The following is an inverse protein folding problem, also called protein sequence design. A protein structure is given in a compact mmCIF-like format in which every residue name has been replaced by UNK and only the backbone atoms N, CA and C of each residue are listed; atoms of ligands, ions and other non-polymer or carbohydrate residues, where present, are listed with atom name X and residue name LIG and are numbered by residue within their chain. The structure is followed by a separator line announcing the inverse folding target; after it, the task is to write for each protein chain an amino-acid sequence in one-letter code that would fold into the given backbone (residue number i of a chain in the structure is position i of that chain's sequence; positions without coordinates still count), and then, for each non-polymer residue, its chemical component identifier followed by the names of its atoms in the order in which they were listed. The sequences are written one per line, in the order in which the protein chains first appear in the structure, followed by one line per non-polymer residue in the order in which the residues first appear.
data_IF_320741765846
#
_entry.id   IF_320741765846
#
_cell.length_a   1.000
_cell.length_b   1.000
_cell.length_c   1.000
_cell.angle_alpha   90.00
_cell.angle_beta   90.00
_cell.angle_gamma   90.00
#
_symmetry.space_group_name_H-M   'P 1'
#
loop_
_entity.id
_entity.type
_entity.pdbx_description
1 polymer ?
#
# COMPACT_ATOMS: atom_id res chain seq x y z
N UNK A 1 -81.09 32.47 30.37
CA UNK A 1 -81.38 33.76 30.29
C UNK A 1 -80.42 34.20 30.05
N UNK A 2 -79.31 34.57 28.56
CA UNK A 2 -79.08 35.58 28.10
C UNK A 2 -78.24 36.94 28.71
N UNK A 3 -77.94 37.45 27.98
CA UNK A 3 -76.84 37.38 26.47
C UNK A 3 -75.50 37.81 26.06
N UNK A 4 -75.64 37.34 24.56
CA UNK A 4 -74.87 38.47 23.84
C UNK A 4 -73.32 38.24 24.21
N UNK A 5 -72.38 37.60 22.73
CA UNK A 5 -71.79 38.55 21.86
C UNK A 5 -70.50 38.79 21.67
N UNK A 6 -69.69 38.78 21.14
CA UNK A 6 -69.65 39.32 19.59
C UNK A 6 -68.33 38.89 19.28
N UNK A 7 -68.69 37.73 17.58
CA UNK A 7 -67.22 37.64 17.42
C UNK A 7 -66.05 38.63 16.94
N UNK A 8 -65.01 38.41 17.12
CA UNK A 8 -63.96 39.40 15.81
C UNK A 8 -62.79 38.63 15.39
N UNK A 9 -63.44 39.25 13.72
CA UNK A 9 -62.17 38.11 12.78
C UNK A 9 -61.09 39.13 13.10
N UNK A 10 -60.11 38.86 13.06
CA UNK A 10 -58.52 39.46 12.90
C UNK A 10 -58.43 38.63 10.92
N UNK A 11 -58.41 39.60 10.98
CA UNK A 11 -57.76 39.76 9.13
C UNK A 11 -56.24 39.28 9.47
N UNK A 12 -56.01 37.92 8.61
CA UNK A 12 -54.48 37.46 8.48
C UNK A 12 -54.58 38.18 7.03
N UNK A 13 -53.73 39.34 7.04
CA UNK A 13 -53.14 40.36 5.98
C UNK A 13 -51.75 38.88 5.49
N UNK A 14 -52.79 38.64 4.09
CA UNK A 14 -51.74 38.09 3.19
C UNK A 14 -50.60 39.11 2.77
N UNK A 15 -49.44 38.97 3.49
CA UNK A 15 -48.22 40.05 2.50
C UNK A 15 -48.43 39.43 1.14
N UNK A 16 -47.93 39.48 -0.07
CA UNK A 16 -47.46 39.09 -1.28
C UNK A 16 -46.00 38.93 -1.15
N UNK A 17 -45.46 37.46 -0.85
CA UNK A 17 -44.33 37.33 -1.25
C UNK A 17 -44.00 36.75 -2.71
N UNK A 18 -43.92 38.00 -3.55
CA UNK A 18 -43.37 36.98 -4.88
C UNK A 18 -42.18 36.24 -4.82
N UNK A 19 -43.10 35.16 -5.30
CA UNK A 19 -41.70 34.29 -5.85
C UNK A 19 -40.76 34.81 -6.54
N UNK A 20 -39.85 35.62 -6.37
CA UNK A 20 -38.80 35.85 -7.37
C UNK A 20 -38.42 34.09 -7.71
N UNK A 21 -39.15 33.83 -8.89
CA UNK A 21 -38.35 32.46 -9.73
C UNK A 21 -36.81 32.86 -10.35
N UNK A 22 -35.98 32.75 -8.79
CA UNK A 22 -34.85 32.14 -9.36
C UNK A 22 -34.56 31.43 -10.55
N UNK A 23 -34.60 31.42 -11.24
CA UNK A 23 -34.71 30.37 -12.33
C UNK A 23 -33.48 29.68 -11.69
N UNK A 24 -33.62 28.39 -11.40
CA UNK A 24 -31.71 28.17 -10.59
C UNK A 24 -31.21 27.54 -12.16
N UNK A 25 -30.80 28.23 -12.59
CA UNK A 25 -29.46 27.39 -13.68
C UNK A 25 -28.61 26.21 -12.51
N UNK A 26 -28.83 25.43 -13.69
CA UNK A 26 -28.04 23.89 -12.94
C UNK A 26 -26.74 23.93 -12.72
N UNK A 27 -25.86 23.43 -12.41
CA UNK A 27 -24.34 23.63 -11.81
C UNK A 27 -23.63 23.44 -13.05
N UNK A 28 -24.44 22.61 -13.56
CA UNK A 28 -23.83 21.99 -14.88
C UNK A 28 -23.64 23.36 -16.32
N UNK A 29 -24.90 24.05 -15.85
CA UNK A 29 -25.08 25.08 -16.74
C UNK A 29 -23.65 25.97 -16.44
N UNK A 30 -23.23 26.30 -15.12
CA UNK A 30 -22.20 27.41 -14.88
C UNK A 30 -20.97 26.45 -14.97
N UNK A 31 -20.90 25.17 -14.54
CA UNK A 31 -19.48 24.81 -14.58
C UNK A 31 -19.28 23.16 -15.57
N UNK A 32 -18.37 23.28 -16.07
CA UNK A 32 -17.98 22.19 -16.48
C UNK A 32 -18.06 20.86 -15.73
N UNK A 33 -18.47 19.34 -15.74
CA UNK A 33 -18.33 18.50 -14.66
C UNK A 33 -17.12 17.77 -14.24
N UNK A 34 -15.65 18.38 -15.15
CA UNK A 34 -14.47 18.45 -14.94
C UNK A 34 -14.50 18.90 -13.72
N UNK A 35 -14.87 20.73 -13.58
CA UNK A 35 -14.15 21.29 -12.42
C UNK A 35 -15.08 20.68 -11.19
N UNK A 36 -16.53 20.37 -11.65
CA UNK A 36 -16.98 20.04 -10.42
C UNK A 36 -16.54 18.80 -9.86
N UNK A 37 -16.04 17.56 -10.63
CA UNK A 37 -15.31 16.74 -10.04
C UNK A 37 -13.54 16.99 -9.55
N UNK A 38 -13.26 17.57 -10.30
CA UNK A 38 -11.82 18.41 -9.20
C UNK A 38 -12.10 19.13 -8.22
N UNK A 39 -13.56 19.70 -7.28
CA UNK A 39 -13.72 20.65 -6.68
C UNK A 39 -13.70 19.20 -5.55
N UNK A 40 -14.16 17.90 -5.44
CA UNK A 40 -14.81 17.17 -4.81
C UNK A 40 -13.55 16.32 -4.58
N UNK A 41 -13.16 16.12 -5.41
CA UNK A 41 -11.64 15.49 -5.95
C UNK A 41 -10.41 16.33 -4.49
N UNK A 42 -10.58 17.57 -5.08
CA UNK A 42 -9.69 17.94 -3.35
C UNK A 42 -10.95 18.57 -2.30
N UNK A 43 -11.50 18.38 -2.04
CA UNK A 43 -12.36 18.35 -0.80
C UNK A 43 -11.68 16.89 -0.25
N UNK A 44 -11.97 15.46 -1.28
CA UNK A 44 -11.66 13.44 -0.44
C UNK A 44 -9.90 14.39 -0.42
N UNK A 45 -9.34 14.64 -0.73
CA UNK A 45 -8.16 15.08 -0.39
C UNK A 45 -7.59 15.99 0.63
N UNK A 46 -8.65 17.13 1.00
CA UNK A 46 -8.35 17.83 1.77
C UNK A 46 -8.06 17.91 3.62
N UNK A 47 -8.37 17.14 3.69
CA UNK A 47 -8.61 16.12 5.00
C UNK A 47 -8.02 14.67 5.31
N UNK A 48 -7.17 14.94 6.21
CA UNK A 48 -6.51 13.68 6.80
C UNK A 48 -7.13 12.64 7.46
N UNK A 49 -8.17 13.32 8.12
CA UNK A 49 -9.20 12.42 8.78
C UNK A 49 -10.04 12.13 7.95
N UNK A 50 -10.49 10.73 7.76
CA UNK A 50 -11.56 10.04 7.18
C UNK A 50 -12.76 10.54 7.59
N UNK A 51 -13.54 10.68 8.94
CA UNK A 51 -14.26 11.36 9.63
C UNK A 51 -14.79 12.48 9.23
N UNK A 52 -14.07 13.39 9.31
CA UNK A 52 -14.38 14.64 8.83
C UNK A 52 -14.50 14.57 7.01
N UNK A 53 -13.78 14.30 6.24
CA UNK A 53 -14.00 14.05 4.92
C UNK A 53 -15.56 13.36 4.77
N UNK A 54 -15.34 12.25 5.30
CA UNK A 54 -16.81 11.60 4.75
C UNK A 54 -18.09 12.66 5.70
N UNK A 55 -18.04 13.20 6.35
CA UNK A 55 -19.09 14.61 7.16
C UNK A 55 -19.17 15.18 5.95
N UNK A 56 -18.15 15.79 5.48
CA UNK A 56 -18.00 16.84 4.57
C UNK A 56 -18.60 16.86 3.09
N UNK A 57 -18.15 15.56 2.46
CA UNK A 57 -18.45 14.61 1.07
C UNK A 57 -20.60 14.12 1.60
N UNK A 58 -20.76 13.96 2.76
CA UNK A 58 -22.13 13.82 2.76
C UNK A 58 -22.90 15.47 3.13
N UNK A 59 -22.72 16.53 3.61
CA UNK A 59 -22.91 17.83 3.45
C UNK A 59 -23.08 18.05 2.08
N UNK A 60 -22.09 18.02 1.34
CA UNK A 60 -22.05 18.46 -0.06
C UNK A 60 -23.11 17.73 -0.96
N UNK A 61 -23.31 15.91 -0.87
CA UNK A 61 -24.14 15.46 -1.02
C UNK A 61 -25.65 15.92 -0.94
N UNK A 62 -25.89 16.24 0.21
CA UNK A 62 -27.25 17.36 0.33
C UNK A 62 -27.30 18.48 -0.30
N UNK A 63 -26.83 18.77 -1.10
CA UNK A 63 -26.87 20.43 -1.72
C UNK A 63 -27.48 20.62 -3.11
N UNK A 64 -27.13 19.70 -4.01
CA UNK A 64 -27.67 19.66 -5.24
C UNK A 64 -27.55 18.04 -6.07
N UNK A 65 -28.69 17.89 -6.97
CA UNK A 65 -27.95 15.89 -7.34
C UNK A 65 -27.12 16.04 -8.28
N UNK A 66 -25.79 17.57 -8.73
CA UNK A 66 -24.70 16.37 -9.37
C UNK A 66 -23.74 16.27 -8.20
N UNK A 67 -23.83 17.23 -7.41
CA UNK A 67 -23.22 16.49 -6.13
C UNK A 67 -22.90 16.05 -5.44
N UNK A 68 -24.32 15.56 -5.47
CA UNK A 68 -25.10 14.06 -4.69
C UNK A 68 -24.31 13.24 -5.69
N UNK A 69 -24.58 12.77 -6.59
CA UNK A 69 -23.93 11.97 -7.65
C UNK A 69 -22.30 12.10 -7.53
N UNK A 70 -21.57 12.99 -7.43
CA UNK A 70 -20.15 13.22 -7.17
C UNK A 70 -19.46 12.42 -6.20
N UNK A 71 -20.00 13.06 -5.14
CA UNK A 71 -20.13 12.74 -3.66
C UNK A 71 -20.40 11.52 -3.60
N UNK A 72 -20.86 11.00 -4.10
CA UNK A 72 -21.41 9.32 -3.76
C UNK A 72 -19.67 8.62 -4.38
N UNK A 73 -19.93 8.88 -5.62
CA UNK A 73 -18.56 8.39 -6.44
C UNK A 73 -17.61 8.43 -5.81
N UNK A 74 -17.09 9.20 -5.21
CA UNK A 74 -15.53 9.82 -4.29
C UNK A 74 -15.75 8.76 -3.35
N UNK A 75 -16.64 8.92 -2.61
CA UNK A 75 -17.62 7.74 -1.21
C UNK A 75 -16.94 6.22 -1.34
N UNK A 76 -17.50 5.90 -2.41
CA UNK A 76 -17.13 4.52 -2.42
C UNK A 76 -16.54 4.44 -3.74
N UNK A 77 -15.38 5.28 -4.28
CA UNK A 77 -14.45 4.73 -4.80
C UNK A 77 -13.22 3.98 -4.37
N UNK A 78 -12.82 4.42 -2.66
CA UNK A 78 -12.12 3.11 -2.11
C UNK A 78 -12.67 2.97 -0.58
N UNK A 79 -12.76 1.86 -0.33
CA UNK A 79 -13.83 1.18 0.36
C UNK A 79 -13.08 0.11 1.32
N UNK A 80 -13.66 -0.50 2.34
CA UNK A 80 -12.91 -1.10 3.28
C UNK A 80 -13.98 -1.97 4.11
N UNK A 81 -13.66 -2.99 3.66
CA UNK A 81 -15.48 -4.14 4.01
C UNK A 81 -14.35 -5.04 5.19
N UNK A 82 -14.77 -4.92 6.32
CA UNK A 82 -14.85 -5.10 7.43
C UNK A 82 -16.17 -6.78 7.41
N UNK A 83 -15.15 -7.74 7.08
CA UNK A 83 -16.26 -9.28 7.32
C UNK A 83 -16.95 -9.22 8.73
N UNK A 84 -18.03 -9.92 8.42
CA UNK A 84 -18.89 -9.91 9.19
C UNK A 84 -19.47 -9.05 10.27
N UNK A 85 -18.95 -7.96 10.07
CA UNK A 85 -19.93 -6.97 10.76
C UNK A 85 -21.20 -6.28 10.01
N UNK A 86 -21.88 -5.45 11.13
CA UNK A 86 -23.67 -4.66 10.58
C UNK A 86 -22.64 -3.66 9.26
N UNK A 87 -21.80 -3.37 9.47
CA UNK A 87 -21.77 -2.13 8.88
C UNK A 87 -21.46 -2.87 7.48
N UNK A 88 -20.42 -4.08 7.28
CA UNK A 88 -19.88 -4.41 5.35
C UNK A 88 -21.79 -4.81 5.25
N UNK A 89 -22.11 -5.94 6.13
CA UNK A 89 -23.91 -6.23 5.18
C UNK A 89 -24.21 -4.89 4.82
N UNK A 90 -24.61 -3.86 5.20
CA UNK A 90 -24.71 -2.50 4.49
C UNK A 90 -24.21 -2.01 3.51
N UNK A 91 -23.00 -2.45 3.58
CA UNK A 91 -22.10 -1.77 2.43
C UNK A 91 -22.41 -2.75 0.71
N UNK A 92 -22.39 -4.00 1.53
CA UNK A 92 -22.65 -5.15 0.09
C UNK A 92 -24.18 -4.73 -0.55
N UNK A 93 -25.03 -4.13 0.32
CA UNK A 93 -26.65 -3.98 0.24
C UNK A 93 -25.95 -2.53 -0.50
N UNK A 94 -25.26 -1.76 -0.36
CA UNK A 94 -25.33 -0.50 -1.19
C UNK A 94 -24.76 -0.96 -2.36
N UNK A 95 -23.68 -2.02 -2.58
CA UNK A 95 -22.90 -2.17 -4.15
C UNK A 95 -23.55 -2.60 -4.44
N UNK A 96 -24.68 -3.69 -4.34
CA UNK A 96 -25.85 -4.34 -4.97
C UNK A 96 -26.30 -3.54 -5.69
N UNK A 97 -27.05 -2.34 -4.82
CA UNK A 97 -27.87 -1.07 -5.12
C UNK A 97 -27.18 -0.12 -5.85
N UNK A 98 -25.86 -0.39 -6.80
CA UNK A 98 -25.41 0.83 -8.02
C UNK A 98 -24.28 1.28 -7.43
N UNK A 99 -23.99 1.12 -6.59
CA UNK A 99 -22.31 1.72 -5.99
C UNK A 99 -21.74 1.25 -6.40
N UNK A 100 -21.60 -0.39 -6.56
CA UNK A 100 -20.49 -1.33 -7.11
C UNK A 100 -19.43 -0.40 -8.39
N UNK A 101 -20.32 0.30 -9.14
CA UNK A 101 -19.63 0.59 -10.38
C UNK A 101 -18.64 1.89 -9.77
N UNK A 102 -18.60 2.40 -8.72
CA UNK A 102 -17.79 3.56 -8.39
C UNK A 102 -16.39 2.65 -7.62
N UNK A 103 -16.76 1.91 -7.65
CA UNK A 103 -15.44 1.03 -6.32
C UNK A 103 -14.18 1.24 -7.45
N UNK A 104 -13.20 1.55 -7.05
CA UNK A 104 -11.53 1.66 -7.70
C UNK A 104 -10.86 0.70 -6.74
N UNK A 105 -11.05 0.98 -5.53
CA UNK A 105 -10.02 0.35 -4.28
C UNK A 105 -11.14 -0.73 -3.34
N UNK A 106 -10.81 -1.62 -3.00
CA UNK A 106 -11.49 -2.71 -2.01
C UNK A 106 -10.75 -3.35 -1.43
N UNK A 107 -10.38 -2.74 -0.15
CA UNK A 107 -9.24 -3.63 1.15
C UNK A 107 -10.55 -4.70 1.90
N UNK A 108 -10.25 -5.79 2.00
CA UNK A 108 -11.08 -6.93 2.73
C UNK A 108 -10.19 -7.20 3.98
N UNK A 109 -10.95 -6.90 4.77
CA UNK A 109 -10.20 -7.10 6.46
C UNK A 109 -11.07 -8.92 7.01
N UNK A 110 -10.40 -9.71 6.28
CA UNK A 110 -10.77 -10.89 7.24
C UNK A 110 -10.98 -10.74 9.10
N UNK A 111 -11.85 -10.71 9.29
CA UNK A 111 -11.78 -11.26 11.17
C UNK A 111 -11.69 -12.71 11.14
N UNK A 112 -10.40 -12.94 12.43
CA UNK A 112 -11.01 -14.32 12.36
C UNK A 112 -11.27 -14.69 14.13
N UNK A 113 -11.94 -13.60 14.34
CA UNK A 113 -12.88 -14.07 15.63
C UNK A 113 -14.20 -13.16 15.61
N UNK A 114 -15.59 -13.65 15.44
CA UNK A 114 -16.78 -13.42 15.33
C UNK A 114 -17.00 -12.14 15.97
N UNK A 115 -17.57 -10.95 15.75
CA UNK A 115 -18.11 -10.25 16.51
C UNK A 115 -19.21 -10.59 16.61
N UNK A 116 -20.02 -11.07 17.82
CA UNK A 116 -21.25 -11.41 18.16
C UNK A 116 -22.40 -10.57 17.58
N UNK A 117 -22.84 -10.75 16.38
CA UNK A 117 -23.87 -10.39 15.41
C UNK A 117 -25.37 -11.05 16.30
N UNK A 118 -26.66 -10.63 16.81
CA UNK A 118 -27.70 -11.21 17.19
C UNK A 118 -28.47 -11.40 16.24
N UNK A 119 -28.24 -12.36 15.14
CA UNK A 119 -29.12 -13.26 14.58
C UNK A 119 -28.15 -14.63 14.25
N UNK A 120 -29.30 -15.88 15.33
CA UNK A 120 -28.97 -17.13 14.77
C UNK A 120 -29.12 -17.49 13.18
N UNK A 121 -28.14 -18.36 12.69
CA UNK A 121 -28.31 -19.09 11.39
C UNK A 121 -28.34 -18.25 10.37
N UNK A 122 -27.03 -17.51 9.91
CA UNK A 122 -26.53 -16.88 8.76
C UNK A 122 -25.07 -16.57 9.12
N UNK A 123 -24.03 -17.26 7.94
CA UNK A 123 -22.62 -17.62 7.95
C UNK A 123 -21.91 -16.61 8.35
N UNK A 124 -21.06 -16.67 9.20
CA UNK A 124 -20.36 -15.67 9.99
C UNK A 124 -19.48 -14.83 9.01
N UNK A 125 -19.51 -15.31 7.61
CA UNK A 125 -18.56 -15.05 6.81
C UNK A 125 -19.40 -13.72 5.40
N UNK A 126 -19.33 -12.93 5.85
CA UNK A 126 -20.16 -11.76 4.84
C UNK A 126 -19.84 -11.20 3.33
N UNK A 127 -18.21 -11.49 3.11
CA UNK A 127 -17.47 -11.24 2.10
C UNK A 127 -18.08 -11.83 0.67
N UNK A 128 -18.94 -13.08 0.83
CA UNK A 128 -19.90 -13.62 -0.19
C UNK A 128 -20.63 -12.99 -0.64
N UNK A 129 -21.33 -11.74 0.08
CA UNK A 129 -22.25 -10.54 -0.15
C UNK A 129 -21.96 -9.54 -1.14
N UNK A 130 -20.39 -9.30 -0.96
CA UNK A 130 -19.87 -8.23 -1.86
C UNK A 130 -19.75 -8.67 -3.26
N UNK A 131 -20.83 -8.37 -4.04
CA UNK A 131 -21.20 -8.08 -5.58
C UNK A 131 -19.82 -8.25 -7.01
N UNK A 132 -19.24 -8.94 -6.36
CA UNK A 132 -17.79 -8.80 -7.70
C UNK A 132 -17.62 -8.00 -8.85
N UNK A 133 -19.15 -9.19 -9.17
CA UNK A 133 -19.41 -9.17 -10.70
C UNK A 133 -20.04 -7.38 -11.23
N UNK A 134 -20.71 -7.01 -10.09
CA UNK A 134 -21.02 -5.33 -10.30
C UNK A 134 -19.84 -4.48 -10.23
N UNK A 135 -18.48 -4.85 -9.36
CA UNK A 135 -17.17 -3.97 -9.34
C UNK A 135 -16.49 -3.88 -10.91
N UNK A 136 -16.87 -3.43 -11.89
CA UNK A 136 -16.01 -3.44 -13.04
C UNK A 136 -15.40 -2.28 -13.43
N UNK A 137 -15.29 -1.90 -12.33
CA UNK A 137 -14.04 -0.70 -12.46
C UNK A 137 -13.31 -1.12 -11.21
N UNK A 138 -12.80 -1.78 -10.39
CA UNK A 138 -11.89 -1.97 -9.50
C UNK A 138 -10.64 -2.37 -10.09
N UNK A 139 -10.11 -1.85 -9.22
CA UNK A 139 -7.93 -1.45 -9.83
C UNK A 139 -7.60 -1.95 -8.81
N UNK A 140 -7.73 -1.84 -7.57
CA UNK A 140 -6.76 -2.39 -6.61
C UNK A 140 -7.78 -3.49 -5.50
N UNK A 141 -7.60 -4.72 -5.27
CA UNK A 141 -7.65 -5.34 -3.81
C UNK A 141 -6.52 -5.94 -3.12
N UNK A 142 -6.93 -5.26 -1.95
CA UNK A 142 -6.70 -6.13 -1.01
C UNK A 142 -6.63 -7.06 0.23
N UNK A 143 -6.59 -7.99 0.26
CA UNK A 143 -6.63 -8.99 1.53
C UNK A 143 -6.11 -8.91 2.54
N UNK A 144 -6.42 -8.33 3.57
CA UNK A 144 -6.10 -8.00 4.75
C UNK A 144 -6.25 -8.39 6.28
N UNK A 145 -5.65 -8.95 7.48
CA UNK A 145 -5.86 -9.22 8.65
C UNK A 145 -6.10 -8.16 9.66
N UNK A 146 -6.79 -8.31 10.60
CA UNK A 146 -7.17 -6.96 11.41
C UNK A 146 -6.11 -7.48 12.43
N UNK A 147 -5.86 -8.74 12.78
CA UNK A 147 -5.70 -9.24 13.92
C UNK A 147 -4.31 -8.84 14.92
N UNK A 148 -4.21 -7.71 15.31
CA UNK A 148 -3.13 -7.44 16.28
C UNK A 148 -3.03 -8.46 17.61
N UNK A 149 -3.04 -9.89 16.98
CA UNK A 149 -2.83 -10.85 18.16
C UNK A 149 -1.17 -11.48 17.22
N UNK A 150 -0.83 -11.56 18.67
CA UNK A 150 0.89 -11.61 17.98
C UNK A 150 1.63 -13.27 17.73
N UNK A 151 0.36 -13.85 17.54
CA UNK A 151 0.03 -15.35 16.85
C UNK A 151 -1.44 -15.85 16.59
N UNK A 152 -2.30 -15.84 15.39
CA UNK A 152 -3.14 -16.37 15.23
C UNK A 152 -2.59 -17.78 14.99
N UNK A 153 -3.71 -18.96 15.35
CA UNK A 153 -3.88 -20.24 14.82
C UNK A 153 -3.64 -20.61 13.66
N UNK A 154 -2.62 -20.87 12.77
CA UNK A 154 -2.49 -20.95 11.01
C UNK A 154 -4.01 -20.53 10.63
N UNK A 155 -5.09 -22.23 11.19
CA UNK A 155 -6.15 -22.69 10.58
C UNK A 155 -7.43 -21.88 10.23
N UNK A 156 -7.19 -20.67 11.32
CA UNK A 156 -8.10 -19.51 11.82
C UNK A 156 -8.13 -18.04 10.57
N UNK A 157 -7.20 -18.45 10.12
CA UNK A 157 -6.77 -17.16 9.31
C UNK A 157 -6.74 -17.54 7.83
N UNK A 158 -7.75 -18.25 7.19
CA UNK A 158 -7.50 -18.98 5.56
C UNK A 158 -8.98 -19.52 5.28
N UNK A 159 -9.42 -18.05 4.21
CA UNK A 159 -10.71 -18.35 4.17
C UNK A 159 -10.92 -18.41 2.19
N UNK A 160 -10.67 -20.24 2.03
CA UNK A 160 -10.97 -20.60 0.93
C UNK A 160 -12.32 -19.88 0.07
N UNK A 161 -13.12 -19.61 0.56
CA UNK A 161 -14.60 -19.57 0.17
C UNK A 161 -14.01 -17.91 -0.63
N UNK A 162 -13.77 -17.00 0.02
CA UNK A 162 -13.53 -15.70 -1.16
C UNK A 162 -12.97 -15.83 -2.18
N UNK A 163 -11.95 -16.84 -2.25
CA UNK A 163 -10.53 -16.70 -3.77
C UNK A 163 -11.79 -17.89 -4.43
N UNK A 164 -12.64 -18.64 -4.07
CA UNK A 164 -13.08 -18.96 -4.69
C UNK A 164 -14.47 -17.90 -5.56
N UNK A 165 -14.92 -17.39 -4.67
CA UNK A 165 -15.74 -16.19 -4.88
C UNK A 165 -15.34 -15.52 -5.99
N UNK A 166 -13.83 -15.10 -5.78
CA UNK A 166 -13.32 -14.33 -6.86
C UNK A 166 -12.50 -15.29 -8.31
N UNK A 167 -12.47 -16.42 -8.22
CA UNK A 167 -12.19 -17.19 -9.03
C UNK A 167 -13.51 -17.20 -10.35
N UNK A 168 -15.16 -16.99 -9.67
CA UNK A 168 -15.65 -17.38 -10.05
C UNK A 168 -16.36 -15.82 -10.81
N UNK A 169 -16.40 -14.75 -10.00
CA UNK A 169 -17.46 -13.57 -10.15
C UNK A 169 -16.60 -12.53 -10.38
N UNK A 170 -15.24 -12.55 -10.30
CA UNK A 170 -14.26 -11.01 -10.23
C UNK A 170 -14.52 -11.05 -12.08
N UNK A 171 -14.67 -9.85 -12.41
CA UNK A 171 -14.65 -9.35 -13.76
C UNK A 171 -12.97 -9.63 -14.43
N UNK A 172 -12.98 -9.84 -15.54
CA UNK A 172 -11.41 -10.18 -16.08
C UNK A 172 -10.91 -8.34 -16.33
N UNK A 173 -9.60 -8.73 -16.28
CA UNK A 173 -8.78 -7.78 -16.76
C UNK A 173 -9.26 -6.02 -15.82
N UNK A 174 -9.80 -6.15 -14.87
CA UNK A 174 -10.02 -4.91 -14.05
C UNK A 174 -8.60 -4.83 -12.86
N UNK A 175 -8.20 -5.86 -12.93
CA UNK A 175 -7.39 -5.43 -11.42
C UNK A 175 -5.95 -4.94 -12.13
N UNK A 176 -5.15 -3.88 -11.91
CA UNK A 176 -3.74 -3.28 -11.67
C UNK A 176 -3.18 -3.51 -10.40
N UNK A 177 -3.35 -3.92 -9.24
CA UNK A 177 -2.85 -4.02 -8.57
C UNK A 177 -3.80 -5.32 -7.23
N UNK A 178 -3.44 -6.22 -6.97
CA UNK A 178 -3.17 -7.46 -6.11
C UNK A 178 -2.52 -7.57 -4.96
N UNK A 179 -3.20 -7.44 -3.27
CA UNK A 179 -2.41 -7.92 -2.13
C UNK A 179 -2.70 -8.81 -1.60
N UNK A 180 -2.45 -9.92 -1.56
CA UNK A 180 -2.64 -11.11 -0.31
C UNK A 180 -1.46 -11.12 0.75
N UNK A 181 -0.75 -10.38 1.37
CA UNK A 181 0.34 -10.68 2.66
C UNK A 181 -0.01 -12.02 3.65
N UNK A 182 -1.43 -12.47 3.60
CA UNK A 182 -1.59 -13.69 4.60
C UNK A 182 -0.87 -14.62 3.68
N UNK A 183 -0.79 -15.73 4.65
CA UNK A 183 -0.57 -17.21 3.94
C UNK A 183 -1.92 -17.86 3.34
N UNK A 184 -1.58 -17.97 1.95
CA UNK A 184 -2.74 -18.33 1.20
C UNK A 184 -2.30 -19.82 0.81
N UNK A 185 -3.22 -21.05 0.19
CA UNK A 185 -3.30 -22.03 -0.75
C UNK A 185 -3.06 -21.49 -2.27
N UNK A 186 -1.84 -22.52 -2.71
CA UNK A 186 -1.64 -22.01 -4.08
C UNK A 186 -2.70 -21.39 -5.34
N UNK A 187 -3.91 -22.78 -5.08
CA UNK A 187 -5.06 -22.74 -6.15
C UNK A 187 -5.70 -21.40 -5.61
N UNK A 188 -5.42 -20.90 -4.78
CA UNK A 188 -6.31 -19.29 -4.33
C UNK A 188 -5.77 -18.31 -5.18
N UNK A 189 -4.82 -18.53 -5.87
CA UNK A 189 -4.22 -17.02 -6.94
C UNK A 189 -4.73 -17.70 -8.52
N UNK A 190 -5.62 -18.76 -9.14
CA UNK A 190 -6.09 -19.33 -10.04
C UNK A 190 -6.36 -18.18 -10.92
N UNK A 191 -7.57 -17.36 -9.92
CA UNK A 191 -8.01 -16.07 -10.84
C UNK A 191 -7.45 -15.17 -11.30
N UNK A 192 -6.07 -15.16 -11.01
CA UNK A 192 -5.39 -14.38 -11.31
C UNK A 192 -5.05 -13.98 -13.14
N UNK A 193 -4.50 -15.48 -13.38
CA UNK A 193 -4.60 -15.66 -14.92
C UNK A 193 -5.78 -14.88 -15.77
N UNK A 194 -6.85 -14.38 -15.27
CA UNK A 194 -7.81 -13.80 -15.81
C UNK A 194 -7.45 -12.15 -15.91
N UNK A 195 -6.02 -11.64 -15.04
CA UNK A 195 -6.06 -10.51 -14.89
C UNK A 195 -4.54 -9.88 -15.90
N UNK A 196 -4.83 -10.18 -16.51
CA UNK A 196 -3.45 -9.84 -17.81
C UNK A 196 -2.98 -8.09 -17.54
N UNK A 197 -3.36 -7.25 -16.89
CA UNK A 197 -3.22 -6.16 -16.81
C UNK A 197 -2.60 -5.51 -15.10
N UNK A 198 -2.65 -6.48 -14.31
CA UNK A 198 -1.94 -6.38 -13.14
C UNK A 198 -0.55 -6.23 -13.36
N UNK A 199 -0.17 -5.16 -12.51
CA UNK A 199 1.10 -4.41 -12.76
C UNK A 199 1.88 -4.39 -11.14
N UNK A 200 0.94 -4.62 -10.04
CA UNK A 200 1.20 -4.41 -8.63
C UNK A 200 0.89 -5.61 -7.98
N UNK A 201 1.72 -6.77 -7.54
CA UNK A 201 1.47 -8.26 -7.09
C UNK A 201 2.05 -7.94 -5.34
N UNK A 202 1.19 -8.16 -4.58
CA UNK A 202 1.69 -8.34 -3.11
C UNK A 202 1.43 -9.57 -3.00
N UNK A 203 2.33 -10.65 -1.99
CA UNK A 203 2.59 -11.39 -1.41
C UNK A 203 2.70 -11.98 -0.16
N UNK A 204 2.00 -12.91 0.43
CA UNK A 204 2.74 -13.48 1.64
C UNK A 204 3.88 -14.18 1.13
N UNK A 205 4.41 -14.76 0.37
CA UNK A 205 5.18 -15.36 -0.58
C UNK A 205 5.34 -16.44 -1.61
N UNK A 206 5.87 -16.39 -2.63
CA UNK A 206 5.71 -16.89 -3.44
C UNK A 206 5.38 -18.66 -4.28
N UNK A 207 4.47 -18.85 -4.95
CA UNK A 207 4.19 -19.64 -5.18
C UNK A 207 5.29 -21.57 -4.90
N UNK A 208 4.68 -22.50 -4.61
CA UNK A 208 5.89 -23.69 -4.19
C UNK A 208 5.58 -24.95 -5.03
N UNK A 209 3.94 -25.34 -4.94
CA UNK A 209 3.78 -26.15 -5.92
C UNK A 209 4.37 -26.34 -7.21
N UNK A 210 4.53 -27.43 -7.57
CA UNK A 210 4.70 -27.79 -9.28
C UNK A 210 3.60 -26.88 -10.26
N UNK A 211 2.15 -26.52 -9.86
CA UNK A 211 1.43 -26.50 -10.79
C UNK A 211 1.29 -25.19 -10.80
N UNK A 212 1.30 -24.43 -9.58
CA UNK A 212 1.78 -22.82 -9.38
C UNK A 212 2.65 -22.31 -9.66
N UNK A 213 3.71 -22.96 -10.06
CA UNK A 213 5.09 -22.97 -9.97
C UNK A 213 5.30 -22.73 -11.58
N UNK A 214 4.03 -23.64 -12.61
CA UNK A 214 4.07 -23.73 -13.78
C UNK A 214 3.30 -22.70 -14.60
N UNK A 215 2.25 -21.89 -13.57
CA UNK A 215 1.67 -20.65 -14.17
C UNK A 215 2.31 -19.39 -14.20
N UNK A 216 3.28 -19.30 -12.61
CA UNK A 216 4.31 -18.60 -12.72
C UNK A 216 5.37 -18.29 -13.19
N UNK A 217 6.07 -19.51 -14.34
CA UNK A 217 6.77 -19.19 -15.44
C UNK A 217 6.49 -19.04 -16.75
N UNK A 218 4.92 -19.05 -16.94
CA UNK A 218 4.80 -18.54 -18.05
C UNK A 218 4.51 -17.71 -18.24
N UNK A 219 5.11 -16.85 -19.66
CA UNK A 219 5.44 -15.46 -20.03
C UNK A 219 3.74 -14.72 -20.18
N UNK A 220 2.79 -14.97 -20.35
CA UNK A 220 1.44 -14.87 -20.29
C UNK A 220 0.68 -14.49 -18.93
N UNK A 221 1.36 -15.21 -18.11
CA UNK A 221 0.85 -14.81 -17.07
C UNK A 221 1.63 -13.38 -16.35
N UNK A 222 0.61 -12.48 -15.72
CA UNK A 222 1.22 -11.18 -15.54
C UNK A 222 2.17 -10.57 -16.42
N UNK A 223 2.09 -10.35 -17.41
CA UNK A 223 2.45 -9.58 -18.66
C UNK A 223 3.28 -7.94 -17.98
N UNK A 224 2.32 -7.70 -17.92
CA UNK A 224 2.73 -6.54 -17.00
C UNK A 224 3.17 -6.09 -16.06
N UNK A 225 3.69 -6.76 -14.95
CA UNK A 225 4.00 -6.83 -13.50
C UNK A 225 5.36 -6.27 -13.40
N UNK A 226 5.09 -5.11 -12.86
CA UNK A 226 6.23 -3.91 -12.46
C UNK A 226 6.58 -3.76 -11.01
N UNK A 227 5.93 -4.48 -9.96
CA UNK A 227 6.16 -4.02 -8.36
C UNK A 227 6.17 -5.17 -7.76
N UNK A 228 6.48 -6.13 -7.07
CA UNK A 228 6.51 -7.61 -6.47
C UNK A 228 6.43 -6.74 -4.47
N UNK A 229 6.07 -7.42 -3.93
CA UNK A 229 6.16 -7.12 -2.51
C UNK A 229 5.81 -8.42 -1.65
N UNK A 230 6.96 -9.18 -1.39
CA UNK A 230 6.44 -10.51 -0.66
C UNK A 230 6.65 -10.17 1.30
N UNK A 231 5.81 -10.87 1.55
CA UNK A 231 5.77 -10.73 3.48
C UNK A 231 7.26 -11.49 3.87
N UNK A 232 7.41 -12.69 2.88
CA UNK A 232 8.52 -13.45 3.46
C UNK A 232 9.40 -14.04 2.15
N UNK A 233 10.68 -13.96 1.86
CA UNK A 233 11.39 -14.37 1.02
C UNK A 233 12.27 -15.94 1.67
N UNK A 234 11.48 -17.09 1.13
CA UNK A 234 12.55 -18.32 1.57
C UNK A 234 13.72 -18.33 0.77
N UNK A 235 14.32 -19.37 1.41
CA UNK A 235 15.84 -19.66 0.35
C UNK A 235 15.57 -20.65 -0.76
N UNK A 236 14.89 -21.51 -0.42
CA UNK A 236 14.38 -22.16 -1.46
C UNK A 236 13.71 -21.96 -2.30
N UNK A 237 13.27 -20.60 -2.53
CA UNK A 237 12.33 -20.17 -3.62
C UNK A 237 13.38 -19.50 -4.67
N UNK A 238 14.52 -19.63 -4.94
CA UNK A 238 15.05 -19.52 -5.97
C UNK A 238 14.51 -19.72 -7.42
N UNK A 239 14.60 -20.88 -7.71
CA UNK A 239 13.68 -21.34 -8.89
C UNK A 239 12.16 -20.65 -9.15
N UNK A 240 11.59 -20.37 -7.59
CA UNK A 240 10.24 -19.31 -7.98
C UNK A 240 10.42 -17.87 -8.32
N UNK A 241 11.89 -17.28 -8.11
CA UNK A 241 12.24 -16.27 -8.34
C UNK A 241 12.43 -16.25 -9.82
N UNK A 242 12.82 -17.14 -10.99
CA UNK A 242 13.23 -17.55 -12.22
C UNK A 242 11.77 -17.21 -12.60
N UNK A 243 10.74 -18.03 -11.77
CA UNK A 243 9.43 -17.83 -12.61
C UNK A 243 9.13 -16.27 -12.87
N UNK A 244 9.41 -14.87 -12.25
CA UNK A 244 9.12 -13.75 -12.84
C UNK A 244 10.20 -13.52 -13.65
N UNK A 245 11.18 -14.11 -14.29
CA UNK A 245 12.08 -13.51 -15.33
C UNK A 245 11.62 -13.35 -16.53
N UNK A 246 12.29 -11.99 -17.52
CA UNK A 246 11.29 -11.89 -18.50
C UNK A 246 10.17 -10.77 -18.27
N UNK A 247 9.91 -10.46 -17.45
CA UNK A 247 8.98 -9.43 -17.08
C UNK A 247 9.69 -8.19 -16.81
N UNK A 248 8.61 -6.65 -16.62
CA UNK A 248 9.50 -5.51 -16.52
C UNK A 248 9.37 -5.03 -14.83
N UNK A 249 9.81 -5.77 -14.01
CA UNK A 249 9.87 -5.66 -12.74
C UNK A 249 10.62 -5.05 -12.71
N UNK A 250 10.63 -3.76 -12.23
CA UNK A 250 11.26 -2.30 -11.65
C UNK A 250 11.42 -2.16 -9.87
N UNK A 251 10.53 -2.95 -9.50
CA UNK A 251 10.40 -2.56 -7.85
C UNK A 251 10.50 -4.33 -7.16
N UNK A 252 11.24 -4.23 -6.06
CA UNK A 252 11.03 -5.15 -5.17
C UNK A 252 11.30 -4.89 -3.79
N UNK A 253 9.80 -5.21 -3.03
CA UNK A 253 9.84 -5.13 -1.81
C UNK A 253 9.71 -6.36 -0.76
N UNK A 254 10.78 -6.70 0.31
CA UNK A 254 10.65 -7.87 0.88
C UNK A 254 10.75 -7.82 2.09
N UNK A 255 9.55 -7.77 3.02
CA UNK A 255 9.93 -7.62 4.52
C UNK A 255 10.73 -8.64 5.58
N UNK A 256 10.70 -10.03 5.09
CA UNK A 256 11.30 -10.60 5.87
C UNK A 256 11.90 -11.60 5.00
N UNK A 257 13.76 -11.81 4.89
CA UNK A 257 14.28 -12.08 4.30
C UNK A 257 14.80 -13.67 5.38
N UNK A 258 14.37 -14.49 4.78
CA UNK A 258 15.17 -15.72 5.68
C UNK A 258 16.85 -16.24 4.87
N UNK A 259 17.03 -16.43 3.95
CA UNK A 259 18.03 -16.12 3.34
C UNK A 259 18.22 -15.45 1.97
N UNK A 260 19.59 -15.17 1.24
CA UNK A 260 19.71 -15.19 -0.05
C UNK A 260 19.51 -16.35 -1.12
N UNK A 261 18.49 -15.91 -1.85
CA UNK A 261 18.27 -17.07 -3.26
C UNK A 261 19.52 -17.54 -3.85
N UNK A 262 20.09 -18.29 -4.29
CA UNK A 262 20.75 -18.33 -5.39
C UNK A 262 21.08 -18.04 -6.68
N UNK A 263 20.21 -17.83 -6.73
CA UNK A 263 19.97 -17.06 -8.69
C UNK A 263 18.84 -15.98 -9.05
N UNK A 264 19.07 -14.81 -7.64
CA UNK A 264 18.50 -13.67 -8.18
C UNK A 264 18.99 -13.06 -9.52
N UNK A 265 20.09 -13.27 -9.87
CA UNK A 265 20.77 -12.39 -11.10
C UNK A 265 19.54 -12.41 -12.26
N UNK A 266 18.89 -13.65 -12.39
CA UNK A 266 17.82 -14.21 -13.49
C UNK A 266 16.57 -12.75 -13.46
N UNK A 267 16.38 -12.23 -12.81
CA UNK A 267 14.93 -11.46 -12.36
C UNK A 267 15.76 -10.03 -11.80
N UNK A 268 17.03 -9.74 -11.38
CA UNK A 268 17.18 -8.39 -11.35
C UNK A 268 17.33 -7.13 -11.92
N UNK A 269 17.61 -8.18 -13.44
CA UNK A 269 18.54 -6.75 -14.24
C UNK A 269 17.50 -5.25 -14.25
N UNK A 270 16.12 -5.50 -14.40
CA UNK A 270 15.26 -4.77 -14.33
C UNK A 270 15.24 -4.20 -12.95
N UNK A 271 15.19 -4.46 -12.08
CA UNK A 271 15.31 -3.81 -10.73
C UNK A 271 16.28 -2.59 -10.65
N UNK A 272 15.28 -1.63 -10.51
CA UNK A 272 16.09 -0.40 -10.03
C UNK A 272 15.51 0.01 -8.51
N UNK A 273 14.42 -0.75 -7.61
CA UNK A 273 14.65 -0.04 -6.37
C UNK A 273 14.34 -1.17 -5.52
N UNK A 274 15.04 -1.38 -4.36
CA UNK A 274 14.96 -2.64 -3.49
C UNK A 274 14.37 -2.00 -2.32
N UNK A 275 13.50 -2.79 -1.34
CA UNK A 275 12.63 -2.31 -0.66
C UNK A 275 12.74 -3.75 0.55
N UNK A 276 13.74 -2.94 1.76
CA UNK A 276 14.11 -4.33 2.76
C UNK A 276 13.62 -3.49 3.87
N UNK A 277 13.16 -2.13 4.30
CA UNK A 277 13.06 -1.25 5.12
C UNK A 277 12.28 -2.47 6.70
N UNK A 278 11.56 -3.07 6.43
CA UNK A 278 10.62 -4.09 6.94
C UNK A 278 11.26 -5.32 7.38
N UNK A 279 12.76 -6.04 6.69
CA UNK A 279 13.08 -7.03 6.85
C UNK A 279 14.06 -7.15 7.96
N UNK A 280 13.86 -8.54 8.57
CA UNK A 280 14.79 -8.94 9.61
C UNK A 280 15.66 -10.08 8.74
N UNK A 281 16.74 -10.23 9.60
CA UNK A 281 17.94 -11.20 8.81
C UNK A 281 18.76 -11.72 9.57
N UNK A 282 18.67 -13.17 9.69
CA UNK A 282 19.54 -13.74 10.64
C UNK A 282 21.02 -13.13 10.65
N UNK A 283 21.78 -12.85 11.77
CA UNK A 283 23.14 -12.59 11.62
C UNK A 283 24.04 -13.24 10.83
N UNK A 284 23.84 -14.91 10.46
CA UNK A 284 24.60 -16.00 9.76
C UNK A 284 23.85 -15.50 8.21
N UNK A 285 25.16 -14.88 7.53
CA UNK A 285 24.86 -14.88 5.87
C UNK A 285 24.38 -13.21 5.66
N UNK A 286 24.48 -12.25 6.31
CA UNK A 286 24.74 -11.12 6.38
C UNK A 286 25.51 -10.42 4.96
N UNK A 287 26.90 -10.79 5.54
CA UNK A 287 27.99 -10.39 4.25
C UNK A 287 27.34 -10.97 3.18
N UNK A 288 26.78 -11.93 2.82
CA UNK A 288 26.75 -12.96 1.69
C UNK A 288 25.25 -12.58 1.18
N UNK A 289 24.91 -11.88 1.82
CA UNK A 289 23.53 -11.44 1.25
C UNK A 289 23.82 -10.02 0.55
N UNK A 290 24.67 -8.94 1.22
CA UNK A 290 25.28 -7.75 1.00
C UNK A 290 26.26 -8.08 -0.69
N UNK A 291 26.59 -9.13 -1.00
CA UNK A 291 27.66 -9.44 -1.89
C UNK A 291 26.81 -10.22 -2.78
N UNK A 292 25.55 -11.00 -2.35
CA UNK A 292 24.23 -11.03 -3.53
C UNK A 292 23.87 -10.06 -4.07
N UNK A 293 23.10 -8.84 -3.97
CA UNK A 293 22.96 -7.90 -3.97
C UNK A 293 23.31 -7.38 -4.86
N UNK A 294 24.75 -6.54 -4.37
CA UNK A 294 25.60 -5.94 -5.14
C UNK A 294 25.99 -6.82 -6.49
N UNK A 295 26.12 -7.77 -6.15
CA UNK A 295 26.31 -8.99 -7.82
C UNK A 295 25.13 -8.94 -9.02
N UNK A 296 23.81 -8.83 -8.19
CA UNK A 296 22.74 -9.45 -8.49
C UNK A 296 21.59 -8.19 -9.18
N UNK A 297 22.15 -7.02 -8.33
CA UNK A 297 21.10 -5.78 -8.87
C UNK A 297 21.80 -4.53 -9.41
N UNK A 298 22.58 -4.96 -10.81
CA UNK A 298 23.86 -4.35 -10.94
C UNK A 298 23.40 -2.91 -11.23
N UNK A 299 21.69 -2.60 -11.58
CA UNK A 299 21.12 -1.27 -12.24
C UNK A 299 20.12 -0.79 -10.62
N UNK A 300 20.60 -1.07 -9.75
CA UNK A 300 19.80 -0.84 -8.31
C UNK A 300 20.30 1.10 -8.25
N UNK A 301 18.83 1.67 -7.86
CA UNK A 301 19.15 3.04 -7.80
C UNK A 301 18.38 3.86 -6.69
N UNK A 302 17.80 2.62 -6.05
CA UNK A 302 17.22 3.19 -4.83
C UNK A 302 17.46 1.79 -3.65
N UNK A 303 18.19 2.10 -2.45
CA UNK A 303 18.07 0.63 -1.55
C UNK A 303 17.36 1.32 -0.30
N UNK A 304 16.20 0.45 0.48
CA UNK A 304 15.69 0.97 1.70
C UNK A 304 16.65 -0.21 2.71
N UNK A 305 16.51 -0.01 3.51
CA UNK A 305 17.11 -0.87 4.49
C UNK A 305 16.33 -0.69 5.56
N UNK A 306 16.29 -1.79 6.68
CA UNK A 306 15.98 -1.37 8.03
C UNK A 306 17.22 -0.89 9.17
N UNK A 307 17.23 0.00 9.95
CA UNK A 307 18.31 -0.27 11.01
C UNK A 307 18.75 -1.37 11.80
N UNK A 308 17.85 -2.17 11.84
CA UNK A 308 18.17 -3.42 12.48
C UNK A 308 18.71 -4.63 11.28
N UNK A 309 18.30 -4.41 9.80
CA UNK A 309 19.35 -4.76 9.32
C UNK A 309 21.21 -4.18 9.29
N UNK A 310 21.01 -3.30 9.37
CA UNK A 310 22.42 -2.54 9.20
C UNK A 310 23.09 -2.73 10.10
N UNK A 311 22.50 -2.87 11.54
CA UNK A 311 23.23 -3.27 12.87
C UNK A 311 23.34 -4.06 12.95
N UNK A 312 23.00 -5.45 12.23
CA UNK A 312 23.78 -6.54 12.32
C UNK A 312 24.99 -6.79 11.36
N UNK A 313 25.13 -6.12 10.46
CA UNK A 313 25.50 -5.69 9.29
C UNK A 313 27.42 -4.90 9.42
N UNK A 314 26.78 -4.62 10.92
CA UNK A 314 27.94 -3.49 11.20
C UNK A 314 28.51 -3.67 13.00
N UNK A 315 28.64 -4.91 13.46
CA UNK A 315 28.88 -5.48 14.63
C UNK A 315 29.98 -5.14 15.00
N UNK A 316 30.82 -5.09 15.97
CA UNK A 316 32.17 -4.98 15.83
C UNK A 316 33.14 -5.92 16.79
N UNK A 317 32.31 -6.83 16.84
CA UNK A 317 33.35 -8.23 17.09
C UNK A 317 34.25 -8.73 15.71
N UNK A 318 35.55 -9.17 16.27
CA UNK A 318 36.28 -9.94 15.44
C UNK A 318 35.63 -10.47 14.13
N UNK A 319 35.17 -11.54 14.02
CA UNK A 319 34.49 -11.90 12.98
C UNK A 319 33.70 -10.86 11.88
N UNK A 320 33.26 -10.13 12.69
CA UNK A 320 32.41 -8.94 12.13
C UNK A 320 32.87 -7.68 11.63
N UNK A 321 34.41 -7.66 11.98
CA UNK A 321 34.98 -6.33 11.13
C UNK A 321 34.57 -6.78 9.56
N UNK A 322 35.02 -8.29 9.34
CA UNK A 322 34.93 -8.59 7.61
C UNK A 322 33.68 -8.45 7.10
N UNK A 323 32.49 -8.60 8.14
CA UNK A 323 31.27 -7.98 7.65
C UNK A 323 30.74 -7.37 7.41
N UNK A 324 31.77 -5.84 8.33
CA UNK A 324 31.36 -4.60 7.76
C UNK A 324 32.10 -3.72 6.76
N UNK A 325 33.22 -4.59 6.63
CA UNK A 325 34.20 -4.44 5.44
C UNK A 325 33.56 -4.60 4.17
N UNK A 326 32.62 -6.15 4.04
CA UNK A 326 31.64 -6.57 2.97
C UNK A 326 30.60 -5.40 2.77
N UNK A 327 30.18 -5.17 3.74
CA UNK A 327 28.78 -4.20 3.30
C UNK A 327 29.45 -3.13 2.24
N UNK A 328 30.47 -2.35 2.84
CA UNK A 328 31.28 -1.18 2.57
C UNK A 328 31.35 -1.61 1.06
N UNK A 329 32.18 -2.39 0.60
CA UNK A 329 32.29 -2.97 -0.52
C UNK A 329 31.19 -3.09 -1.46
N UNK A 330 30.30 -4.35 -0.70
CA UNK A 330 29.17 -4.28 -2.15
C UNK A 330 28.63 -2.70 -2.11
N UNK A 331 28.41 -2.06 -1.30
CA UNK A 331 27.60 -0.76 -1.11
C UNK A 331 28.09 -0.17 -2.43
N UNK A 332 29.60 0.26 -2.51
CA UNK A 332 30.73 0.78 -3.23
C UNK A 332 30.31 -0.05 -4.66
N UNK A 333 29.98 -1.06 -5.24
CA UNK A 333 30.27 -1.87 -6.36
C UNK A 333 28.65 -1.09 -6.83
N UNK A 334 27.66 -1.28 -6.05
CA UNK A 334 26.29 -0.52 -6.20
C UNK A 334 26.79 1.11 -7.14
N UNK A 335 27.23 1.08 -8.43
CA UNK A 335 27.73 2.19 -9.22
C UNK A 335 26.34 3.33 -9.38
N UNK A 336 24.98 2.40 -9.48
CA UNK A 336 24.08 2.76 -10.21
C UNK A 336 23.37 3.90 -9.03
N UNK A 337 23.60 3.58 -7.73
CA UNK A 337 22.85 3.69 -6.85
C UNK A 337 22.87 5.12 -6.30
N UNK A 338 21.88 5.95 -5.89
CA UNK A 338 21.11 7.34 -6.07
C UNK A 338 21.03 7.45 -4.66
N UNK A 339 19.83 6.69 -4.43
CA UNK A 339 19.45 7.27 -3.00
C UNK A 339 19.63 5.80 -2.07
N UNK A 340 19.16 5.80 -0.76
CA UNK A 340 19.39 5.23 0.46
C UNK A 340 17.89 5.82 1.11
N UNK A 341 17.39 4.93 1.53
CA UNK A 341 16.82 5.09 2.83
C UNK A 341 16.94 3.90 3.91
N UNK A 342 17.03 4.42 5.14
CA UNK A 342 17.37 3.91 6.28
C UNK A 342 16.00 3.94 7.48
N UNK A 343 15.19 2.93 7.46
CA UNK A 343 14.41 2.81 8.94
C UNK A 343 14.47 2.54 9.78
N UNK A 344 15.16 3.46 10.35
CA UNK A 344 14.77 3.20 12.09
C UNK A 344 13.25 3.70 13.01
N UNK A 345 13.50 1.95 13.40
CA UNK A 345 12.62 2.18 14.63
C UNK A 345 12.54 2.41 15.88
N UNK A 346 11.80 3.44 16.72
CA UNK A 346 11.62 3.75 17.89
C UNK A 346 11.59 2.46 19.09
N UNK A 347 12.06 2.54 20.63
CA UNK A 347 13.17 2.86 20.51
C UNK A 347 14.60 2.44 20.39
N UNK A 348 14.67 1.40 19.14
CA UNK A 348 15.94 0.56 19.71
C UNK A 348 16.59 1.58 18.22
N UNK A 349 17.39 2.12 17.89
CA UNK A 349 17.72 2.86 17.61
C UNK A 349 18.53 4.10 18.49
N UNK A 350 17.77 4.56 19.54
CA UNK A 350 18.28 5.60 20.51
C UNK A 350 18.68 5.18 21.81
N UNK A 351 18.30 4.24 22.33
CA UNK A 351 17.99 3.55 23.63
C UNK A 351 19.13 2.57 24.12
N UNK A 352 19.61 1.97 23.54
CA UNK A 352 20.23 0.59 23.34
C UNK A 352 22.30 1.20 23.36
N UNK A 353 22.82 0.94 25.01
CA UNK A 353 24.31 1.38 25.21
C UNK A 353 24.85 -0.04 24.71
N UNK A 354 25.16 0.17 23.19
CA UNK A 354 25.89 -0.60 22.64
C UNK A 354 26.87 -0.53 21.38
N UNK A 355 28.24 -0.57 20.58
CA UNK A 355 29.50 -0.29 20.26
C UNK A 355 29.61 0.80 19.07
N UNK A 356 28.54 1.19 18.47
CA UNK A 356 28.39 1.61 17.36
C UNK A 356 26.98 3.14 17.67
N UNK A 357 27.19 4.27 18.30
CA UNK A 357 25.87 5.34 18.34
C UNK A 357 25.16 5.12 17.45
N UNK A 358 24.10 5.37 16.87
CA UNK A 358 23.37 5.34 15.40
C UNK A 358 24.35 6.50 15.29
N UNK A 359 24.23 8.24 15.86
CA UNK A 359 25.04 9.00 14.89
C UNK A 359 26.65 8.76 14.98
N UNK A 360 27.30 8.10 14.84
CA UNK A 360 28.31 7.27 14.74
C UNK A 360 28.51 6.40 13.38
N UNK A 361 27.37 5.93 13.00
CA UNK A 361 27.10 4.78 11.65
C UNK A 361 26.96 5.67 11.18
N UNK A 362 25.94 7.01 11.32
CA UNK A 362 25.15 7.84 9.86
C UNK A 362 26.77 8.55 9.52
N UNK A 363 27.71 9.15 10.58
CA UNK A 363 29.18 9.78 10.01
C UNK A 363 29.54 8.79 9.16
N UNK A 364 30.04 8.05 9.74
CA UNK A 364 30.51 6.64 8.24
C UNK A 364 30.60 6.80 7.93
N UNK A 365 28.39 6.14 7.42
CA UNK A 365 28.36 6.30 5.95
C UNK A 365 28.27 7.55 5.03
N UNK A 366 28.24 8.53 5.84
CA UNK A 366 28.37 9.70 4.73
C UNK A 366 29.50 10.19 4.54
N UNK A 367 30.96 9.85 5.12
CA UNK A 367 32.33 9.80 4.36
C UNK A 367 32.28 8.51 3.63
N UNK A 368 32.12 7.10 4.36
CA UNK A 368 32.43 6.09 2.72
C UNK A 368 31.64 6.07 1.63
N UNK A 369 30.65 7.24 1.63
CA UNK A 369 29.71 7.69 0.38
C UNK A 369 30.13 8.39 -0.31
N UNK A 370 30.72 9.56 0.56
CA UNK A 370 31.41 10.62 -0.17
C UNK A 370 32.05 10.31 -0.94
N UNK A 371 31.85 10.99 -2.26
CA UNK A 371 32.21 11.12 -4.28
C UNK A 371 31.75 9.60 -4.41
N UNK A 372 30.98 8.45 -3.96
CA UNK A 372 30.38 7.83 -4.73
C UNK A 372 28.99 8.08 -5.99
N UNK A 373 28.30 7.23 -6.42
CA UNK A 373 27.35 7.78 -6.85
C UNK A 373 25.78 8.21 -5.84
N UNK A 374 25.95 8.20 -4.81
CA UNK A 374 24.92 7.92 -3.63
C UNK A 374 24.68 9.67 -3.33
N UNK A 375 23.77 10.02 -3.95
CA UNK A 375 23.38 11.78 -3.90
C UNK A 375 21.96 12.40 -2.83
N UNK A 376 21.56 11.34 -2.36
CA UNK A 376 20.62 11.41 -1.05
C UNK A 376 20.31 10.19 -0.04
N UNK A 377 20.51 10.16 0.81
CA UNK A 377 20.21 9.47 2.45
C UNK A 377 19.10 9.80 2.96
N UNK A 378 18.09 9.21 2.65
CA UNK A 378 16.65 9.47 4.06
C UNK A 378 17.12 8.85 5.28
N UNK A 379 16.61 9.71 6.56
CA UNK A 379 16.89 8.73 7.49
C UNK A 379 15.36 8.88 8.27
N UNK A 380 14.54 7.82 8.23
CA UNK A 380 13.46 7.39 8.23
C UNK A 380 13.18 7.36 9.56
N UNK A 381 12.66 7.76 10.81
CA UNK A 381 12.15 7.36 11.97
C UNK A 381 10.43 6.97 11.79
N UNK A 382 9.68 5.80 12.60
CA UNK A 382 8.70 5.70 12.80
C UNK A 382 8.28 6.35 14.22
N UNK A 383 8.86 7.49 14.46
CA UNK A 383 8.36 7.70 15.95
C UNK A 383 8.12 9.49 15.53
N UNK A 384 7.08 10.03 16.41
CA UNK A 384 6.48 11.21 16.25
C UNK A 384 7.50 12.67 16.64
N UNK A 385 8.42 11.92 17.63
CA UNK A 385 9.42 13.10 18.39
C UNK A 385 10.65 13.31 17.45
N UNK A 386 10.71 12.17 16.53
CA UNK A 386 12.40 12.27 15.83
C UNK A 386 11.74 12.37 14.23
N UNK A 387 11.84 13.77 13.62
CA UNK A 387 11.30 14.36 12.62
C UNK A 387 12.30 13.42 11.62
N UNK A 388 12.18 12.91 10.27
CA UNK A 388 12.71 12.11 9.54
C UNK A 388 13.70 13.00 8.68
N UNK A 389 15.01 12.76 8.13
CA UNK A 389 15.64 14.38 7.79
C UNK A 389 16.35 13.26 6.42
N UNK A 390 16.30 14.13 5.31
CA UNK A 390 17.40 13.84 4.27
C UNK A 390 18.84 14.28 4.58
N UNK A 391 19.95 13.29 4.12
CA UNK A 391 21.18 14.21 4.00
C UNK A 391 21.49 13.98 2.27
N UNK A 392 21.44 14.92 1.61
CA UNK A 392 21.60 15.47 0.49
C UNK A 392 23.36 15.48 0.00
N UNK A 393 23.39 15.24 -1.11
CA UNK A 393 25.27 15.66 -1.62
C UNK A 393 24.72 16.40 -2.54
N UNK A 394 25.39 17.97 -1.98
CA UNK A 394 25.09 19.25 -2.84
C UNK A 394 26.88 19.75 -3.08
N UNK A 395 26.99 20.19 -3.99
CA UNK A 395 28.74 21.19 -4.04
C UNK A 395 29.89 20.00 -3.54
N UNK A 396 29.72 19.05 -2.95
CA UNK A 396 30.93 18.22 -2.69
C UNK A 396 30.76 18.48 -1.21
N UNK A 397 29.75 18.38 -0.52
CA UNK A 397 29.32 18.53 1.00
C UNK A 397 28.05 17.53 1.30
N UNK A 398 27.96 17.10 2.72
CA UNK A 398 26.31 16.69 2.78
C UNK A 398 25.52 17.55 3.53
N UNK A 399 24.56 18.07 3.05
CA UNK A 399 23.34 18.82 3.57
C UNK A 399 22.20 18.29 4.34
N UNK A 400 22.44 18.49 5.64
CA UNK A 400 20.91 18.28 5.94
C UNK A 400 19.52 18.93 5.50
N UNK A 401 18.85 17.90 5.50
CA UNK A 401 17.47 18.69 4.72
C UNK A 401 16.35 18.01 5.16
N UNK A 402 15.19 18.81 5.85
CA UNK A 402 14.17 18.35 5.99
C UNK A 402 12.59 17.84 5.41
N UNK A 403 12.64 16.89 4.75
CA UNK A 403 11.27 16.60 3.61
C UNK A 403 10.10 16.41 4.56
N UNK A 404 9.08 17.51 3.92
CA UNK A 404 7.71 17.79 4.34
C UNK A 404 7.24 16.01 4.55
N UNK A 405 7.54 14.93 4.09
CA UNK A 405 6.89 13.50 4.73
C UNK A 405 8.23 12.43 3.76
N UNK A 406 8.25 11.56 4.75
CA UNK A 406 9.37 9.99 4.47
C UNK A 406 8.71 9.85 3.31
N UNK A 407 7.15 9.84 2.98
CA UNK A 407 6.55 8.97 1.84
C UNK A 407 6.75 9.33 0.53
N UNK A 408 6.55 10.66 0.87
CA UNK A 408 6.50 11.89 -0.27
C UNK A 408 8.55 11.61 -0.78
N UNK A 409 9.22 11.82 -0.12
CA UNK A 409 10.27 11.69 -0.39
C UNK A 409 10.54 10.21 -0.93
N UNK A 410 10.00 9.10 -0.41
CA UNK A 410 10.57 7.71 -1.09
C UNK A 410 9.55 7.45 -2.74
N UNK A 411 8.73 8.12 -2.73
CA UNK A 411 7.58 8.34 -3.74
C UNK A 411 8.49 9.03 -4.91
N UNK A 412 9.14 10.20 -4.90
CA UNK A 412 9.86 11.10 -5.16
C UNK A 412 11.26 9.78 -5.91
N UNK A 413 11.62 10.00 -5.00
CA UNK A 413 13.10 8.90 -5.61
C UNK A 413 12.58 7.42 -6.13
N UNK A 414 11.73 7.19 -5.96
CA UNK A 414 11.12 5.75 -6.73
C UNK A 414 10.49 5.80 -7.78
N UNK A 415 10.31 7.34 -8.24
CA UNK A 415 9.59 8.24 -9.65
C UNK A 415 11.01 8.17 -10.16
N UNK A 416 12.11 8.90 -9.75
CA UNK A 416 13.16 9.09 -10.21
C UNK A 416 14.23 7.94 -10.38
N UNK A 417 14.40 7.00 -9.75
CA UNK A 417 14.88 5.87 -9.99
C UNK A 417 13.96 4.88 -11.52
N UNK A 418 12.86 4.97 -11.79
CA UNK A 418 12.14 4.53 -12.80
C UNK A 418 12.65 5.45 -14.08
N UNK A 419 12.11 6.93 -13.89
CA UNK A 419 12.36 7.61 -15.18
C UNK A 419 13.82 7.63 -16.08
N UNK A 420 14.70 7.23 -15.38
CA UNK A 420 16.23 7.10 -15.78
C UNK A 420 16.15 5.47 -17.05
N UNK A 421 15.58 4.34 -16.45
CA UNK A 421 15.24 3.32 -17.40
C UNK A 421 14.31 3.26 -19.00
N UNK A 422 14.19 4.70 -19.17
CA UNK A 422 14.02 5.14 -20.45
C UNK A 422 15.19 5.93 -21.44
#
# INVERSE_FOLDING_TARGET
MASDGTMIEVHRQQSPHTATQTSGRNLVDVFPLEVIDLIVENLDLSSVDKLSRDRDLYSLSQTCHVLHAEAGRQRFRAIVFHNGTYRSWKLAQRLQSGAAGFVRDLTIHCHGVAVESPAEGTSNELYTAIPFNLLTKLRSLSIENVLRVARPPQSSLYHSELFKVLDTSLPENILHAFSALLPYHNQDLVFLQRQSKLRRLALHSLPRDPQSYNLMIAPSFLPDLEYVDLAILFPTQGPTLQALQGRPIVSLKVRSVEAVPKHWSSVTQNIVVLELSDSEISPSGTADFFVGVANAFVNLRLLCLSWDFLRVALTNDEEDLQRSVTFWASLTQLSHLQALEIQARYPACVKFNRPTPFREFIRSLLEKCAGSSIVSILIHFDHPREPSYEMAWVAGTWDKRLPSNAQIWLADQTRKARASLK
#
